data_IF_170204409707
#
_entry.id   IF_170204409707
#
_cell.length_a   1.000
_cell.length_b   1.000
_cell.length_c   1.000
_cell.angle_alpha   90.00
_cell.angle_beta   90.00
_cell.angle_gamma   90.00
#
_symmetry.space_group_name_H-M   'P 1'
#
loop_
_entity.id
_entity.type
_entity.pdbx_description
1 polymer ?
#
# COMPACT_ATOMS: atom_id res chain seq x y z
N UNK A 1 13.40 7.76 8.47
CA UNK A 1 14.78 7.14 7.66
C UNK A 1 14.59 5.93 8.57
N UNK A 2 14.85 4.15 8.34
CA UNK A 2 15.51 3.37 8.77
C UNK A 2 16.65 3.37 9.57
N UNK A 3 17.09 3.00 10.69
CA UNK A 3 18.14 3.10 11.28
C UNK A 3 18.58 1.73 10.80
N UNK A 4 20.05 1.41 11.33
CA UNK A 4 20.66 0.42 11.14
C UNK A 4 20.38 -0.68 10.80
N UNK A 5 19.49 -1.10 12.28
CA UNK A 5 18.91 -2.19 12.90
C UNK A 5 17.61 -2.39 11.51
N UNK A 6 17.03 -2.17 11.74
CA UNK A 6 15.73 -1.64 10.81
C UNK A 6 16.34 -2.23 8.77
N UNK A 7 17.57 -1.39 8.69
CA UNK A 7 17.86 -2.14 7.88
C UNK A 7 18.29 -3.27 7.48
N UNK A 8 19.04 -4.16 8.59
CA UNK A 8 19.58 -5.37 8.82
C UNK A 8 18.29 -6.05 8.70
N UNK A 9 17.75 -5.91 9.39
CA UNK A 9 16.32 -6.67 9.79
C UNK A 9 15.46 -6.60 8.23
N UNK A 10 15.19 -5.66 7.40
CA UNK A 10 14.89 -5.69 6.37
C UNK A 10 15.27 -6.89 5.12
N UNK A 11 17.09 -6.64 5.09
CA UNK A 11 17.74 -7.44 4.74
C UNK A 11 17.87 -9.08 5.11
N UNK A 12 17.93 -9.15 6.00
CA UNK A 12 17.62 -10.54 6.66
C UNK A 12 16.12 -11.50 6.39
N UNK A 13 15.03 -10.54 6.78
CA UNK A 13 13.86 -11.26 6.47
C UNK A 13 13.09 -10.93 5.40
N UNK A 14 13.52 -9.64 4.64
CA UNK A 14 12.98 -9.80 3.32
C UNK A 14 11.54 -8.50 3.77
N UNK A 15 11.23 -8.37 4.56
CA UNK A 15 10.32 -7.22 5.15
C UNK A 15 10.50 -6.42 6.07
N UNK A 16 10.11 -4.82 6.49
CA UNK A 16 9.75 -4.45 7.45
C UNK A 16 8.70 -3.61 7.79
N UNK A 17 7.94 -3.86 8.59
CA UNK A 17 7.30 -3.65 8.84
C UNK A 17 7.09 -1.80 9.84
N UNK A 18 6.77 -0.70 9.63
CA UNK A 18 6.98 0.58 10.01
C UNK A 18 5.78 0.94 10.79
N UNK A 19 5.68 1.45 12.16
CA UNK A 19 4.39 1.94 12.70
C UNK A 19 4.49 3.21 12.62
N UNK A 20 2.85 3.86 11.84
CA UNK A 20 2.66 4.96 12.08
C UNK A 20 3.04 5.84 10.91
N UNK A 21 3.62 4.96 9.72
CA UNK A 21 4.18 5.73 8.62
C UNK A 21 3.70 6.47 7.75
N UNK A 22 2.18 6.09 8.17
CA UNK A 22 1.16 7.16 7.47
C UNK A 22 0.37 8.07 8.47
N UNK A 23 0.07 9.23 7.91
CA UNK A 23 -0.64 10.05 8.92
C UNK A 23 -2.16 9.78 8.90
N UNK A 24 -2.82 9.69 10.10
CA UNK A 24 -4.10 9.79 10.54
C UNK A 24 -5.08 10.31 9.58
N UNK A 25 -4.42 11.49 8.85
CA UNK A 25 -5.73 12.08 8.29
C UNK A 25 -5.46 11.72 6.74
N UNK A 26 -4.44 11.08 6.71
CA UNK A 26 -4.46 10.53 5.46
C UNK A 26 -5.22 9.03 4.88
N UNK A 27 -4.92 8.23 5.93
CA UNK A 27 -6.07 7.28 6.07
C UNK A 27 -7.48 7.59 6.16
N UNK A 28 -7.96 8.66 6.87
CA UNK A 28 -9.11 9.06 6.95
C UNK A 28 -10.31 8.97 5.54
N UNK A 29 -9.02 10.31 4.72
CA UNK A 29 -8.97 10.65 3.92
C UNK A 29 -9.48 8.87 2.42
N UNK A 30 -8.52 8.16 2.90
CA UNK A 30 -8.36 7.32 1.99
C UNK A 30 -9.46 6.59 2.19
N UNK A 31 -10.05 6.06 3.32
CA UNK A 31 -11.72 5.75 4.02
C UNK A 31 -12.72 6.34 3.60
N UNK A 32 -12.85 7.84 3.40
CA UNK A 32 -13.72 8.47 2.73
C UNK A 32 -13.97 8.39 1.73
N UNK A 33 -13.09 8.40 0.75
CA UNK A 33 -13.09 8.25 -0.15
C UNK A 33 -13.54 6.36 -1.15
N UNK A 34 -12.89 5.73 -0.15
CA UNK A 34 -13.62 4.27 -0.51
C UNK A 34 -15.03 4.10 -0.32
N UNK A 35 -15.63 4.56 0.94
CA UNK A 35 -17.08 4.38 1.76
C UNK A 35 -18.07 5.35 0.26
N UNK A 36 -17.35 6.38 0.06
CA UNK A 36 -18.23 7.07 -0.90
C UNK A 36 -18.25 6.57 -2.35
N UNK A 37 -17.31 5.85 -2.62
CA UNK A 37 -17.75 5.37 -4.35
C UNK A 37 -18.49 4.63 -4.40
N UNK A 38 -18.66 4.79 -5.89
CA UNK A 38 -20.12 3.97 -6.66
C UNK A 38 -19.46 2.88 -6.91
N UNK A 39 -20.38 1.91 -7.06
CA UNK A 39 -20.10 0.16 -7.48
C UNK A 39 -19.10 0.51 -8.90
N UNK A 40 -18.00 0.13 -9.03
CA UNK A 40 -17.56 0.00 -9.94
C UNK A 40 -16.45 1.11 -10.19
N UNK A 41 -16.49 2.18 -9.79
CA UNK A 41 -15.76 3.17 -9.94
C UNK A 41 -14.20 2.96 -9.41
N UNK A 42 -13.27 3.58 -10.69
CA UNK A 42 -11.55 3.06 -10.58
C UNK A 42 -11.18 4.21 -9.65
N UNK A 43 -10.88 3.94 -8.65
CA UNK A 43 -10.22 4.76 -7.60
C UNK A 43 -9.12 5.04 -7.44
N UNK A 44 -8.52 3.74 -7.96
CA UNK A 44 -6.55 3.87 -8.51
C UNK A 44 -5.88 4.82 -9.15
N UNK A 45 -6.55 6.25 -9.50
CA UNK A 45 -6.07 7.63 -9.94
C UNK A 45 -6.35 8.67 -8.92
N UNK A 46 -7.14 8.24 -7.60
CA UNK A 46 -7.37 8.91 -7.15
C UNK A 46 -6.16 10.07 -5.87
N UNK A 47 -5.92 11.01 -5.97
CA UNK A 47 -5.03 11.43 -5.14
C UNK A 47 -5.27 10.86 -3.31
N UNK A 48 -6.38 10.47 -3.38
CA UNK A 48 -6.64 10.24 -2.00
C UNK A 48 -6.30 8.32 -1.71
N UNK A 49 -6.06 7.89 -2.78
CA UNK A 49 -5.20 6.64 -2.09
C UNK A 49 -3.94 6.44 -2.95
N UNK A 50 -3.36 7.60 -3.59
CA UNK A 50 -1.55 7.68 -3.64
C UNK A 50 -0.99 8.70 -2.48
N UNK A 51 -2.00 9.42 -2.17
CA UNK A 51 -1.26 10.12 -1.16
C UNK A 51 -0.99 9.34 0.36
N UNK A 52 -1.62 8.20 0.30
CA UNK A 52 -1.36 6.86 1.16
C UNK A 52 0.27 6.92 1.12
N UNK A 53 0.64 6.64 -0.27
CA UNK A 53 2.41 6.86 -0.11
C UNK A 53 3.49 7.92 -0.60
N UNK A 54 2.14 8.53 -1.09
CA UNK A 54 3.35 10.37 -1.53
C UNK A 54 3.41 11.10 -0.71
N UNK A 55 2.69 11.30 -0.05
CA UNK A 55 2.97 12.75 1.26
C UNK A 55 2.93 11.82 2.36
N UNK A 56 2.83 10.51 2.62
CA UNK A 56 3.56 10.08 4.04
C UNK A 56 4.68 10.11 3.98
N UNK A 57 5.58 9.01 5.12
CA UNK A 57 6.87 9.02 5.89
C UNK A 57 7.14 7.79 5.11
N UNK A 58 6.50 7.28 4.02
CA UNK A 58 6.95 5.99 3.40
C UNK A 58 7.51 6.49 2.27
N UNK A 59 7.24 7.53 1.73
CA UNK A 59 8.22 7.97 0.86
C UNK A 59 9.75 8.45 1.03
N UNK A 60 10.00 9.32 1.64
CA UNK A 60 11.42 9.18 2.09
C UNK A 60 12.01 7.95 2.51
N UNK A 61 11.45 7.06 3.25
CA UNK A 61 12.11 6.16 3.37
C UNK A 61 12.58 5.30 2.33
N UNK A 62 11.58 5.22 1.41
CA UNK A 62 11.60 3.81 0.13
C UNK A 62 12.70 4.77 -0.74
N UNK A 63 12.99 6.36 -0.80
CA UNK A 63 14.32 6.87 -1.01
C UNK A 63 15.19 6.75 -0.70
N UNK A 64 15.14 6.53 0.53
CA UNK A 64 16.64 6.00 1.51
C UNK A 64 16.96 4.51 0.77
N UNK A 65 16.07 3.52 0.82
CA UNK A 65 16.00 2.19 0.59
C UNK A 65 16.83 2.03 -0.36
N UNK A 66 15.82 2.51 -2.02
CA UNK A 66 15.85 2.04 -3.04
C UNK A 66 16.34 3.09 -4.34
N UNK A 67 16.69 4.20 -3.75
CA UNK A 67 17.22 5.44 -4.43
C UNK A 67 15.80 6.20 -4.90
N UNK A 68 16.27 7.55 -5.69
CA UNK A 68 15.21 8.38 -6.30
C UNK A 68 13.99 7.47 -7.20
N UNK A 69 12.92 7.86 -7.26
CA UNK A 69 11.84 7.27 -8.21
C UNK A 69 10.82 8.37 -8.29
N UNK A 70 9.77 8.40 -9.26
CA UNK A 70 9.21 8.85 -9.82
C UNK A 70 7.71 8.58 -8.69
N UNK A 71 7.10 9.23 -8.30
CA UNK A 71 5.92 9.07 -7.13
C UNK A 71 4.66 8.85 -8.39
N UNK A 72 3.99 7.65 -7.66
CA UNK A 72 3.11 6.86 -8.58
C UNK A 72 1.72 7.87 -8.63
N UNK A 73 1.11 7.58 -9.73
CA UNK A 73 -0.05 8.30 -9.75
C UNK A 73 -1.16 7.76 -10.02
N UNK A 74 -0.82 6.40 -9.89
CA UNK A 74 -2.09 5.32 -10.02
C UNK A 74 -1.74 3.85 -9.23
N UNK A 75 -3.04 3.45 -8.58
CA UNK A 75 -2.50 2.07 -7.71
C UNK A 75 -3.85 1.52 -8.23
N UNK A 76 -3.68 0.02 -7.39
CA UNK A 76 -4.89 -0.76 -7.82
C UNK A 76 -6.00 -0.69 -6.01
N UNK A 77 -6.70 -0.93 -6.27
CA UNK A 77 -7.53 -0.50 -5.08
C UNK A 77 -8.54 -2.30 -5.17
N UNK A 78 -8.52 -3.05 -4.47
CA UNK A 78 -9.10 -4.11 -4.27
C UNK A 78 -10.25 -4.55 -3.03
N UNK A 79 -10.92 -4.94 -3.31
CA UNK A 79 -11.87 -5.31 -1.73
C UNK A 79 -12.10 -6.66 -2.18
N UNK A 80 -11.57 -7.25 -1.14
CA UNK A 80 -11.51 -8.45 -0.12
C UNK A 80 -12.15 -8.53 0.34
N UNK A 81 -13.14 -9.54 0.10
CA UNK A 81 -14.77 -10.33 0.78
C UNK A 81 -14.08 -11.36 2.19
N UNK A 82 -14.81 -11.41 2.86
CA UNK A 82 -13.95 -12.16 3.82
C UNK A 82 -14.64 -13.76 3.32
N UNK A 83 -13.81 -15.04 3.72
CA UNK A 83 -13.91 -16.22 2.99
C UNK A 83 -14.39 -17.11 3.97
N UNK A 84 -14.64 -18.21 3.38
CA UNK A 84 -15.55 -19.36 4.60
C UNK A 84 -14.41 -20.02 4.59
N UNK A 85 -14.71 -21.20 5.54
CA UNK A 85 -13.80 -22.43 5.68
C UNK A 85 -13.60 -23.44 4.53
N UNK A 86 -12.67 -23.34 3.96
CA UNK A 86 -12.67 -24.65 2.86
C UNK A 86 -12.87 -23.59 1.33
N UNK A 87 -12.89 -21.88 1.56
CA UNK A 87 -12.51 -21.19 0.18
C UNK A 87 -11.45 -21.95 -1.00
N UNK A 88 -11.46 -21.95 -1.27
CA UNK A 88 -10.47 -21.91 -2.44
C UNK A 88 -9.46 -20.80 -2.39
N UNK A 89 -8.27 -20.41 -2.14
CA UNK A 89 -7.84 -18.97 -2.11
C UNK A 89 -7.09 -19.07 -3.44
N UNK A 90 -7.02 -18.04 -4.21
CA UNK A 90 -6.71 -17.99 -5.75
C UNK A 90 -5.84 -16.70 -5.75
N UNK A 91 -4.57 -17.22 -6.38
CA UNK A 91 -3.57 -15.88 -6.56
C UNK A 91 -4.84 -15.09 -6.93
N UNK A 92 -3.71 -14.33 -6.35
CA UNK A 92 -4.14 -12.48 -7.18
C UNK A 92 -2.94 -11.91 -7.29
N UNK A 93 -3.32 -11.68 -8.43
CA UNK A 93 -2.21 -10.56 -9.43
C UNK A 93 -1.17 -11.13 -9.76
N UNK A 94 -0.79 -12.73 -9.89
CA UNK A 94 -0.19 -12.75 -10.84
C UNK A 94 -0.36 -14.53 -10.88
N UNK A 95 0.15 -14.26 -11.53
CA UNK A 95 0.39 -15.61 -12.09
C UNK A 95 -0.45 -16.06 -12.85
N UNK A 96 -0.92 -16.54 -12.69
CA UNK A 96 -1.38 -17.09 -12.85
C UNK A 96 -1.82 -17.28 -14.07
N UNK A 97 -2.00 -17.40 -14.00
CA UNK A 97 -2.17 -18.27 -14.31
C UNK A 97 -1.76 -18.86 -15.00
N UNK A 98 -1.17 -19.27 -14.98
CA UNK A 98 -0.42 -20.13 -15.36
C UNK A 98 -0.47 -20.01 -15.63
#
# INVERSE_FOLDING_TARGET
>A
MLDRDQKRQFYRDGYIVIKKAVAPELVESALDRIRSAQKGENLGADPAMTDLLNKSSLAPILTDMIGAFDPPIACQVGVVKPRKAGDHFNNIGYRDKD
#
